data_IF_117800703869
#
_entry.id   IF_117800703869
#
_cell.length_a   1.000
_cell.length_b   1.000
_cell.length_c   1.000
_cell.angle_alpha   90.00
_cell.angle_beta   90.00
_cell.angle_gamma   90.00
#
_symmetry.space_group_name_H-M   'P 1'
#
loop_
_entity.id
_entity.type
_entity.pdbx_description
1 polymer ?
#
# COMPACT_ATOMS: atom_id res chain seq x y z
N UNK A 1 42.46 10.37 1.22
CA UNK A 1 41.55 10.47 2.09
C UNK A 1 41.57 12.14 3.16
N UNK A 2 40.32 13.06 3.10
CA UNK A 2 40.65 14.35 3.38
C UNK A 2 39.96 14.07 4.71
N UNK A 3 40.33 14.90 5.63
CA UNK A 3 39.06 14.66 7.15
C UNK A 3 38.84 16.24 7.19
N UNK A 4 37.76 16.91 6.93
CA UNK A 4 37.20 18.05 6.88
C UNK A 4 36.10 18.56 7.80
N UNK A 5 36.55 19.77 8.85
CA UNK A 5 35.60 20.27 10.04
C UNK A 5 35.35 21.45 9.18
N UNK A 6 33.75 22.05 9.96
CA UNK A 6 33.27 23.09 9.24
C UNK A 6 33.04 23.25 7.58
N UNK A 7 33.59 24.08 6.95
CA UNK A 7 33.07 24.39 5.57
C UNK A 7 33.79 23.65 4.62
N UNK A 8 33.50 23.25 3.64
CA UNK A 8 34.11 22.06 2.61
C UNK A 8 34.44 23.15 1.65
N UNK A 9 35.98 23.61 1.49
CA UNK A 9 36.00 24.18 0.09
C UNK A 9 35.22 23.47 -1.31
N UNK A 10 35.32 24.40 -2.12
CA UNK A 10 34.30 23.91 -3.62
C UNK A 10 35.36 23.48 -4.16
N UNK A 11 35.26 21.73 -4.45
CA UNK A 11 36.54 20.86 -5.09
C UNK A 11 35.85 19.56 -4.89
N UNK A 12 36.92 18.56 -6.00
CA UNK A 12 36.02 17.21 -5.97
C UNK A 12 37.06 16.54 -5.12
N UNK A 13 36.05 15.61 -4.93
CA UNK A 13 36.65 14.68 -3.38
C UNK A 13 36.17 13.77 -3.57
N UNK A 14 37.26 12.69 -3.68
CA UNK A 14 37.42 11.22 -4.08
C UNK A 14 36.61 10.84 -2.84
N UNK A 15 37.62 10.90 -1.86
CA UNK A 15 37.16 10.18 -0.66
C UNK A 15 37.52 11.21 0.42
N UNK A 16 36.67 11.18 1.45
CA UNK A 16 36.12 12.22 2.55
C UNK A 16 35.68 11.86 3.77
N UNK A 17 36.09 12.06 4.91
CA UNK A 17 35.26 12.70 6.26
C UNK A 17 35.14 14.08 6.16
N UNK A 18 33.45 14.16 6.57
CA UNK A 18 33.22 15.39 6.89
C UNK A 18 32.23 15.89 7.93
N UNK A 19 32.34 17.19 8.58
CA UNK A 19 31.59 17.57 9.86
C UNK A 19 31.41 18.99 9.42
N UNK A 20 30.49 19.00 8.83
CA UNK A 20 30.02 20.18 8.94
C UNK A 20 28.78 20.80 7.42
N UNK A 21 29.16 21.76 6.76
CA UNK A 21 28.62 22.14 5.82
C UNK A 21 29.54 21.70 4.46
N UNK A 22 28.65 21.37 3.45
CA UNK A 22 28.93 20.56 2.02
C UNK A 22 28.43 21.57 1.07
N UNK A 23 29.37 22.33 0.63
CA UNK A 23 28.44 23.27 -0.34
C UNK A 23 28.91 23.13 -1.74
N UNK A 24 27.48 22.40 -2.71
CA UNK A 24 28.03 21.83 -4.29
C UNK A 24 29.30 21.95 -4.54
N UNK A 25 29.54 20.48 -4.15
CA UNK A 25 30.68 19.39 -4.78
C UNK A 25 30.07 18.53 -5.41
N UNK A 26 30.98 18.00 -5.59
CA UNK A 26 30.95 16.03 -6.91
C UNK A 26 31.60 15.32 -5.43
N UNK A 27 31.62 14.47 -4.88
CA UNK A 27 31.66 13.63 -4.05
C UNK A 27 31.39 12.25 -4.38
N UNK A 28 32.66 11.39 -4.80
CA UNK A 28 32.86 9.54 -4.67
C UNK A 28 31.98 9.53 -3.80
N UNK A 29 33.22 9.35 -2.74
CA UNK A 29 33.25 8.63 -1.75
C UNK A 29 32.83 9.81 0.02
N UNK A 30 32.06 10.10 0.37
CA UNK A 30 31.44 10.33 1.86
C UNK A 30 31.28 9.77 3.21
N UNK A 31 31.56 10.04 4.28
CA UNK A 31 30.89 10.49 5.49
C UNK A 31 30.90 11.76 5.57
N UNK A 32 29.70 11.98 5.93
CA UNK A 32 29.35 13.68 6.21
C UNK A 32 28.87 13.61 6.99
N UNK A 33 28.50 14.13 8.51
CA UNK A 33 27.51 14.67 9.34
C UNK A 33 27.11 16.03 9.45
N UNK A 34 26.16 16.49 8.98
CA UNK A 34 26.03 17.84 8.54
C UNK A 34 24.98 18.31 8.00
N UNK A 35 25.64 19.24 7.09
CA UNK A 35 24.61 20.26 5.83
C UNK A 35 24.89 19.85 4.45
N UNK A 36 24.32 19.05 3.30
CA UNK A 36 24.57 18.76 2.23
C UNK A 36 23.88 18.58 1.04
N UNK A 37 23.47 20.30 0.49
CA UNK A 37 23.22 21.43 -0.21
C UNK A 37 23.95 21.29 -1.70
N UNK A 38 22.68 20.88 -3.03
CA UNK A 38 23.28 20.79 -4.14
C UNK A 38 24.53 20.41 -4.84
N UNK A 39 24.56 19.14 -4.29
CA UNK A 39 26.05 17.89 -4.28
C UNK A 39 25.38 17.06 -5.44
N UNK A 40 26.68 16.35 -5.85
CA UNK A 40 26.08 15.52 -6.62
C UNK A 40 27.13 14.10 -5.80
N UNK A 41 26.57 13.17 -5.18
CA UNK A 41 27.11 12.03 -4.73
C UNK A 41 27.04 10.58 -5.15
N UNK A 42 28.29 9.72 -5.24
CA UNK A 42 27.96 8.79 -6.17
C UNK A 42 27.85 7.33 -4.76
N UNK A 43 28.71 7.51 -3.70
CA UNK A 43 28.64 7.29 -2.44
C UNK A 43 28.61 7.68 -1.20
N UNK A 44 27.52 7.93 -0.53
CA UNK A 44 27.35 8.68 1.10
C UNK A 44 26.78 8.17 1.98
N UNK A 45 27.20 8.07 2.95
CA UNK A 45 26.69 8.16 4.29
C UNK A 45 26.74 9.25 5.15
N UNK A 46 25.30 9.69 4.96
CA UNK A 46 25.05 11.38 6.06
C UNK A 46 24.09 10.97 7.02
N UNK A 47 24.41 11.19 8.18
CA UNK A 47 24.07 11.72 9.19
C UNK A 47 23.40 13.70 9.02
N UNK A 48 22.44 14.01 8.97
CA UNK A 48 21.53 15.48 8.95
C UNK A 48 20.65 15.72 7.57
N UNK A 49 21.00 16.74 7.21
CA UNK A 49 19.94 17.98 5.94
C UNK A 49 20.28 17.36 4.78
N UNK A 50 20.17 16.76 3.65
CA UNK A 50 20.64 16.18 2.65
C UNK A 50 19.27 16.82 1.13
N UNK A 51 19.47 18.30 0.85
CA UNK A 51 18.59 18.88 0.29
C UNK A 51 19.18 19.22 -1.59
N UNK A 52 18.40 18.74 -2.20
CA UNK A 52 18.39 19.43 -3.51
C UNK A 52 19.72 18.71 -4.39
N UNK A 53 20.08 17.23 -3.98
CA UNK A 53 21.60 16.36 -4.42
C UNK A 53 20.82 15.39 -5.37
N UNK A 54 21.88 14.91 -6.28
CA UNK A 54 21.60 13.74 -7.10
C UNK A 54 22.37 12.74 -6.13
N UNK A 55 21.46 11.90 -5.95
CA UNK A 55 22.73 10.48 -4.81
C UNK A 55 22.61 9.10 -5.79
N UNK A 56 23.45 8.42 -5.99
CA UNK A 56 23.54 7.13 -6.84
C UNK A 56 23.07 6.55 -5.71
N UNK A 57 24.18 5.87 -4.64
CA UNK A 57 23.96 4.91 -3.56
C UNK A 57 24.25 6.00 -2.16
N UNK A 58 23.00 6.25 -1.51
CA UNK A 58 22.99 6.77 -0.23
C UNK A 58 22.67 5.91 1.44
N UNK A 59 23.54 6.18 2.21
CA UNK A 59 22.49 5.78 3.55
C UNK A 59 22.67 7.03 4.34
N UNK A 60 21.36 7.73 4.36
CA UNK A 60 20.90 8.33 5.24
C UNK A 60 20.28 8.66 6.62
N UNK A 61 20.54 9.18 7.44
CA UNK A 61 19.77 9.58 8.76
C UNK A 61 19.10 10.96 9.05
N UNK A 62 18.16 11.27 8.92
CA UNK A 62 17.54 12.70 8.54
C UNK A 62 16.80 12.68 7.47
N UNK A 63 16.65 14.37 7.20
CA UNK A 63 16.02 15.04 6.42
C UNK A 63 16.39 15.17 4.69
N UNK A 64 15.50 14.75 3.89
CA UNK A 64 15.90 14.57 2.68
C UNK A 64 14.81 15.20 1.43
N UNK A 65 14.84 16.02 1.55
CA UNK A 65 14.05 16.77 0.83
C UNK A 65 14.49 17.40 -0.56
N UNK A 66 13.60 17.31 -1.81
CA UNK A 66 13.95 17.37 -3.45
C UNK A 66 15.11 17.15 -3.62
N UNK A 67 15.00 15.41 -3.56
CA UNK A 67 16.61 14.75 -4.11
C UNK A 67 15.73 13.91 -5.09
N UNK A 68 17.07 13.55 -6.12
CA UNK A 68 16.77 12.49 -7.05
C UNK A 68 17.85 11.14 -6.70
N UNK A 69 17.42 10.23 -6.26
CA UNK A 69 17.62 9.08 -6.10
C UNK A 69 17.69 7.78 -6.37
N UNK A 70 18.99 7.27 -6.64
CA UNK A 70 19.09 5.93 -7.51
C UNK A 70 18.62 4.68 -6.45
N UNK A 71 19.66 4.52 -5.46
CA UNK A 71 19.96 3.48 -3.78
C UNK A 71 19.78 4.18 -3.02
N UNK A 72 19.02 4.03 -2.06
CA UNK A 72 18.73 4.76 -0.59
C UNK A 72 18.45 3.64 -0.03
N UNK A 73 18.88 3.47 1.52
CA UNK A 73 18.51 3.79 2.89
C UNK A 73 17.99 4.98 3.62
N UNK A 74 17.12 5.12 3.58
CA UNK A 74 16.66 6.39 4.35
C UNK A 74 15.88 6.31 5.83
N UNK A 75 16.34 6.29 6.96
CA UNK A 75 15.59 6.47 8.22
C UNK A 75 15.65 8.15 8.36
N UNK A 76 13.93 8.64 8.54
CA UNK A 76 13.34 9.96 8.57
C UNK A 76 12.69 10.39 8.15
N UNK A 77 12.47 11.24 7.19
CA UNK A 77 11.54 12.11 6.54
C UNK A 77 12.29 12.61 4.92
N UNK A 78 11.17 12.35 4.17
CA UNK A 78 11.69 12.03 2.74
C UNK A 78 10.29 12.96 1.78
N UNK A 79 10.32 14.36 1.96
CA UNK A 79 9.73 15.13 1.22
C UNK A 79 9.76 15.58 -0.41
N UNK A 80 8.99 14.66 -1.37
CA UNK A 80 8.95 15.53 -2.39
C UNK A 80 10.20 15.53 -3.30
N UNK A 81 10.66 13.85 -3.16
CA UNK A 81 11.73 13.05 -4.21
C UNK A 81 11.67 12.43 -4.88
N UNK A 82 11.84 11.62 -6.01
CA UNK A 82 12.27 10.70 -7.28
C UNK A 82 13.18 9.58 -6.38
N UNK A 83 12.76 8.55 -6.21
CA UNK A 83 13.86 7.71 -5.80
C UNK A 83 13.09 6.58 -6.72
N UNK A 84 14.75 5.62 -7.30
CA UNK A 84 14.42 4.51 -7.85
C UNK A 84 13.88 3.18 -6.77
N UNK A 85 14.81 3.12 -6.24
CA UNK A 85 15.39 1.69 -5.22
C UNK A 85 15.46 2.13 -3.75
N UNK A 86 14.68 2.23 -3.00
CA UNK A 86 14.13 2.82 -1.80
C UNK A 86 13.75 1.71 -0.68
N UNK A 87 14.65 1.86 0.44
CA UNK A 87 14.64 1.41 1.87
C UNK A 87 13.95 2.34 2.89
N UNK A 88 13.34 2.75 3.38
CA UNK A 88 12.85 4.04 4.05
C UNK A 88 12.05 3.66 5.19
N UNK A 89 12.48 4.13 6.23
CA UNK A 89 11.72 3.96 7.76
C UNK A 89 11.74 5.27 7.80
N UNK A 90 10.15 5.73 8.00
CA UNK A 90 9.97 7.13 8.61
C UNK A 90 8.53 7.51 7.58
N UNK A 91 8.85 9.14 7.13
CA UNK A 91 7.59 9.92 6.52
C UNK A 91 8.02 9.95 5.26
N UNK A 92 7.09 9.55 4.13
CA UNK A 92 7.18 9.85 3.12
C UNK A 92 6.40 10.87 2.12
N UNK A 93 6.26 11.61 2.03
CA UNK A 93 5.32 12.62 1.90
C UNK A 93 5.54 12.98 0.40
N UNK A 94 4.17 13.20 -1.35
CA UNK A 94 4.47 13.31 -2.10
C UNK A 94 5.61 12.69 -2.47
N UNK A 95 5.64 11.88 -2.83
CA UNK A 95 7.24 11.08 -3.92
C UNK A 95 6.58 10.22 -5.16
N UNK A 96 7.48 10.55 -5.80
CA UNK A 96 7.53 9.56 -6.58
C UNK A 96 8.20 8.05 -6.84
N UNK A 97 7.97 7.04 -6.27
CA UNK A 97 8.94 6.12 -5.98
C UNK A 97 8.41 4.77 -7.11
N UNK A 98 9.36 4.35 -7.75
CA UNK A 98 9.24 2.71 -8.49
C UNK A 98 9.32 1.69 -7.40
N UNK A 99 10.57 1.65 -6.53
CA UNK A 99 10.60 0.27 -5.70
C UNK A 99 11.22 0.57 -4.27
N UNK A 100 10.47 0.46 -3.40
CA UNK A 100 10.53 0.84 -2.23
C UNK A 100 9.61 -0.14 -1.48
N UNK A 101 10.59 -0.33 -0.16
CA UNK A 101 9.93 -0.73 0.87
C UNK A 101 9.79 -0.04 2.32
N UNK A 102 8.91 0.67 2.68
CA UNK A 102 8.47 1.63 3.55
C UNK A 102 7.97 0.85 4.70
N UNK A 103 8.38 1.22 5.91
CA UNK A 103 7.81 1.39 7.52
C UNK A 103 7.49 2.58 8.27
N UNK A 104 6.45 2.91 7.83
CA UNK A 104 5.66 3.91 8.64
C UNK A 104 4.63 4.81 7.46
N UNK A 105 4.35 6.29 7.24
CA UNK A 105 3.53 6.76 7.14
C UNK A 105 3.72 7.52 5.75
N UNK A 106 2.57 7.17 4.56
CA UNK A 106 3.29 7.14 3.16
C UNK A 106 1.85 8.13 2.66
N UNK A 107 1.86 9.67 2.77
CA UNK A 107 1.13 10.22 2.85
C UNK A 107 0.83 10.81 0.89
N UNK A 108 0.11 10.52 -0.23
CA UNK A 108 0.13 11.43 -1.34
C UNK A 108 1.06 11.03 -2.44
N UNK A 109 1.41 9.69 -2.67
CA UNK A 109 2.59 9.40 -3.73
C UNK A 109 2.02 8.42 -4.16
N UNK A 110 2.83 8.39 -5.74
CA UNK A 110 2.48 7.45 -6.83
C UNK A 110 3.33 6.28 -6.82
N UNK A 111 3.07 5.21 -6.34
CA UNK A 111 4.34 3.89 -5.96
C UNK A 111 3.81 2.72 -6.97
N UNK A 112 5.07 2.74 -7.58
CA UNK A 112 4.53 1.38 -9.19
C UNK A 112 4.69 0.03 -8.27
N UNK A 113 5.65 -0.23 -7.26
CA UNK A 113 6.16 -1.59 -6.34
C UNK A 113 6.41 -1.57 -5.11
N UNK A 114 5.51 -1.46 -4.21
CA UNK A 114 5.70 -1.06 -3.11
C UNK A 114 5.41 -2.30 -1.98
N UNK A 115 6.65 -2.66 -0.98
CA UNK A 115 5.97 -3.58 0.48
C UNK A 115 5.92 -2.53 1.72
N UNK A 116 4.63 -1.77 2.14
CA UNK A 116 4.80 -0.83 3.11
C UNK A 116 4.10 -1.75 4.18
N UNK A 117 4.55 -1.35 5.43
CA UNK A 117 3.93 -1.17 6.93
C UNK A 117 3.77 -0.20 7.24
N UNK A 118 2.77 -0.26 7.37
CA UNK A 118 1.91 1.03 8.29
C UNK A 118 0.54 2.02 7.99
N UNK A 119 1.01 3.18 7.37
CA UNK A 119 -0.59 4.21 6.98
C UNK A 119 0.00 4.70 5.08
N UNK A 120 -0.78 4.22 5.08
CA UNK A 120 -1.32 4.93 3.30
C UNK A 120 -2.02 5.11 2.98
N UNK A 121 -2.63 7.16 3.09
CA UNK A 121 -3.68 7.50 2.31
C UNK A 121 -3.67 8.12 1.43
N UNK A 122 -4.39 7.97 0.60
CA UNK A 122 -4.37 8.86 -0.58
C UNK A 122 -3.08 8.55 -1.58
N UNK A 123 -3.05 7.63 -2.29
CA UNK A 123 -2.06 6.65 -2.90
C UNK A 123 -2.77 6.13 -4.32
N UNK A 124 -2.00 6.40 -5.43
CA UNK A 124 -2.30 5.51 -6.65
C UNK A 124 -1.35 4.47 -6.43
N UNK A 125 -1.69 3.50 -6.61
CA UNK A 125 -0.45 2.17 -6.12
C UNK A 125 -0.60 1.12 -7.37
N UNK A 126 0.28 0.70 -7.86
CA UNK A 126 0.34 -0.43 -9.50
C UNK A 126 0.08 -1.64 -8.69
N UNK A 127 1.47 -1.88 -7.89
CA UNK A 127 1.28 -3.23 -7.48
C UNK A 127 2.06 -3.15 -5.98
N UNK A 128 1.08 -3.57 -5.00
CA UNK A 128 1.50 -3.18 -3.44
C UNK A 128 1.20 -4.35 -2.58
N UNK A 129 2.35 -4.65 -1.77
CA UNK A 129 2.12 -5.51 -0.39
C UNK A 129 1.65 -4.81 0.83
N UNK A 130 0.54 -4.68 1.42
CA UNK A 130 0.53 -3.68 2.72
C UNK A 130 0.61 -4.01 3.98
N UNK A 131 0.97 -3.68 4.64
CA UNK A 131 -0.04 -4.23 6.15
C UNK A 131 0.08 -3.23 6.81
N UNK A 132 -1.41 -3.27 7.24
CA UNK A 132 -1.79 -1.79 8.21
C UNK A 132 -3.01 -1.33 7.56
N UNK A 133 -3.03 0.09 7.74
CA UNK A 133 -4.40 0.91 7.10
C UNK A 133 -3.91 1.74 5.65
N UNK A 134 -5.24 1.50 5.13
CA UNK A 134 -5.58 1.84 3.60
C UNK A 134 -6.46 2.91 3.77
N UNK A 135 -6.72 4.13 3.46
CA UNK A 135 -8.10 4.56 3.37
C UNK A 135 -7.88 5.61 2.05
N UNK A 136 -8.45 5.79 1.07
CA UNK A 136 -9.17 6.37 0.16
C UNK A 136 -8.36 6.75 -1.10
N UNK A 137 -7.57 5.24 -1.45
CA UNK A 137 -6.74 4.74 -2.61
C UNK A 137 -7.42 4.25 -4.05
N UNK A 138 -6.68 4.19 -4.66
CA UNK A 138 -7.00 3.39 -6.12
C UNK A 138 -6.32 3.23 -6.02
N UNK A 139 -6.19 1.42 -5.86
CA UNK A 139 -5.18 0.22 -6.11
C UNK A 139 -5.47 -0.67 -7.25
N UNK A 140 -4.06 -1.02 -8.26
CA UNK A 140 -4.60 -1.98 -9.67
C UNK A 140 -4.38 -3.18 -9.22
N UNK A 141 -3.50 -3.70 -8.50
CA UNK A 141 -3.37 -4.85 -8.17
C UNK A 141 -2.63 -4.87 -6.47
N UNK A 142 -3.18 -5.59 -5.62
CA UNK A 142 -2.94 -5.35 -3.91
C UNK A 142 -3.05 -6.68 -3.20
N UNK A 143 -1.85 -6.87 -2.13
CA UNK A 143 -1.96 -7.74 -1.27
C UNK A 143 -2.32 -6.94 -0.07
N UNK A 144 -3.04 -7.15 0.58
CA UNK A 144 -3.30 -6.04 1.81
C UNK A 144 -4.03 -7.20 3.28
N UNK A 145 -3.26 -6.88 4.46
CA UNK A 145 -3.77 -7.44 5.52
C UNK A 145 -3.75 -6.22 6.38
N UNK A 146 -5.12 -5.65 6.71
CA UNK A 146 -5.53 -5.40 7.72
C UNK A 146 -6.58 -4.34 7.66
N UNK A 147 -7.06 -2.50 7.08
CA UNK A 147 -7.96 -2.27 7.20
C UNK A 147 -8.11 -1.17 5.88
N UNK A 148 -8.99 -1.44 4.94
CA UNK A 148 -8.96 -0.70 3.63
C UNK A 148 -10.52 -0.19 3.46
N UNK A 149 -10.53 1.12 3.96
CA UNK A 149 -12.11 1.87 4.13
C UNK A 149 -11.90 2.69 2.58
N UNK A 150 -13.10 2.91 2.10
CA UNK A 150 -13.20 3.62 1.23
C UNK A 150 -12.28 3.90 -0.21
N UNK A 151 -11.95 2.63 -0.61
CA UNK A 151 -10.98 2.54 -2.14
C UNK A 151 -11.70 2.01 -3.06
N UNK A 152 -11.06 2.19 -4.46
CA UNK A 152 -11.55 1.38 -5.67
C UNK A 152 -10.13 0.46 -5.79
N UNK A 153 -10.64 -0.82 -5.70
CA UNK A 153 -9.75 -1.73 -5.85
C UNK A 153 -9.82 -2.66 -7.32
N UNK A 154 -8.49 -2.63 -8.05
CA UNK A 154 -8.82 -3.63 -8.98
C UNK A 154 -7.94 -4.89 -8.76
N UNK A 155 -8.32 -6.12 -8.58
CA UNK A 155 -7.56 -7.26 -8.36
C UNK A 155 -7.14 -7.14 -6.89
N UNK A 156 -7.68 -7.59 -6.33
CA UNK A 156 -7.02 -7.61 -4.51
C UNK A 156 -7.09 -9.15 -3.79
N UNK A 157 -6.32 -9.38 -3.36
CA UNK A 157 -6.64 -10.16 -1.81
C UNK A 157 -6.38 -9.55 -0.21
N UNK A 158 -7.37 -9.89 0.43
CA UNK A 158 -7.27 -9.13 1.50
C UNK A 158 -7.60 -9.89 2.47
N UNK A 159 -7.16 -9.62 3.90
CA UNK A 159 -7.18 -10.20 4.75
C UNK A 159 -7.37 -9.52 5.75
N UNK A 160 -8.92 -9.13 6.54
CA UNK A 160 -8.97 -7.93 7.39
C UNK A 160 -10.36 -7.49 7.13
N UNK A 161 -10.26 -6.18 7.34
CA UNK A 161 -11.71 -5.34 7.05
C UNK A 161 -11.99 -4.51 5.86
N UNK A 162 -13.10 -4.72 5.07
CA UNK A 162 -13.54 -3.77 4.01
C UNK A 162 -14.70 -2.99 3.77
N UNK A 163 -14.41 -2.00 4.75
CA UNK A 163 -16.10 -1.04 4.72
C UNK A 163 -16.42 -0.24 3.61
N UNK A 164 -17.18 -0.31 2.47
CA UNK A 164 -17.50 0.78 1.80
C UNK A 164 -16.40 1.18 0.80
N UNK A 165 -16.34 0.22 -0.09
CA UNK A 165 -15.20 -0.10 -1.37
C UNK A 165 -16.05 -0.22 -2.25
N UNK A 166 -15.52 -0.29 -4.06
CA UNK A 166 -15.69 -0.88 -5.40
C UNK A 166 -14.86 -1.61 -5.44
N UNK A 167 -15.12 -3.05 -5.32
CA UNK A 167 -13.96 -3.98 -6.09
C UNK A 167 -14.42 -5.03 -7.15
N UNK A 168 -13.38 -5.09 -7.92
CA UNK A 168 -13.53 -5.47 -8.86
C UNK A 168 -12.18 -6.55 -9.53
N UNK A 169 -12.98 -7.98 -9.16
CA UNK A 169 -11.85 -8.96 -8.59
C UNK A 169 -11.40 -9.32 -7.04
N UNK A 170 -11.99 -10.09 -5.85
CA UNK A 170 -11.55 -9.92 -5.32
C UNK A 170 -11.07 -11.32 -4.11
N UNK A 171 -10.20 -11.50 -3.40
CA UNK A 171 -10.09 -12.56 -2.48
C UNK A 171 -9.77 -11.86 -0.98
N UNK A 172 -11.41 -12.11 -0.57
CA UNK A 172 -11.37 -11.68 1.15
C UNK A 172 -11.59 -12.48 2.09
N UNK A 173 -10.72 -12.24 2.87
CA UNK A 173 -11.47 -13.12 4.58
C UNK A 173 -11.44 -12.11 5.25
N UNK A 174 -12.53 -11.96 5.95
CA UNK A 174 -12.50 -11.07 6.94
C UNK A 174 -14.08 -10.39 6.86
N UNK A 175 -14.73 -9.27 6.95
CA UNK A 175 -15.53 -8.37 7.19
C UNK A 175 -16.01 -7.25 6.08
N UNK A 176 -16.93 -7.69 4.96
CA UNK A 176 -16.71 -6.94 4.12
C UNK A 176 -18.41 -6.72 4.21
N UNK A 177 -18.23 -5.39 4.75
CA UNK A 177 -19.60 -4.55 5.04
C UNK A 177 -20.21 -2.80 3.82
N UNK A 178 -21.07 -3.53 3.11
CA UNK A 178 -21.53 -2.24 2.50
C UNK A 178 -20.80 -1.96 1.34
N UNK A 179 -20.16 -2.55 0.95
CA UNK A 179 -19.52 -2.83 -1.16
C UNK A 179 -20.59 -3.26 -1.72
N UNK A 180 -19.55 -2.74 -3.00
CA UNK A 180 -19.83 -3.02 -4.56
C UNK A 180 -18.90 -4.37 -5.01
N UNK A 181 -19.25 -5.68 -4.77
CA UNK A 181 -18.19 -5.97 -5.90
C UNK A 181 -18.82 -6.91 -7.34
N UNK A 182 -17.76 -7.24 -7.75
CA UNK A 182 -17.69 -7.73 -9.40
C UNK A 182 -16.75 -8.68 -8.45
N UNK A 183 -17.00 -10.05 -9.23
CA UNK A 183 -16.15 -11.47 -9.10
C UNK A 183 -15.54 -11.39 -7.51
N UNK A 184 -16.12 -11.89 -6.98
CA UNK A 184 -15.37 -11.79 -5.27
C UNK A 184 -15.43 -13.53 -5.06
N UNK A 185 -14.50 -13.78 -4.08
CA UNK A 185 -14.49 -14.97 -3.56
C UNK A 185 -14.55 -14.52 -1.92
N UNK A 186 -14.92 -14.75 -1.43
CA UNK A 186 -14.67 -14.11 -0.04
C UNK A 186 -15.14 -15.45 1.27
N UNK A 187 -14.30 -15.26 2.45
CA UNK A 187 -14.58 -16.24 3.79
C UNK A 187 -14.89 -15.29 4.89
N UNK A 188 -15.43 -15.19 5.24
CA UNK A 188 -16.11 -14.59 6.38
C UNK A 188 -17.61 -13.67 6.70
N UNK A 189 -17.93 -12.59 6.99
CA UNK A 189 -19.18 -11.96 6.92
C UNK A 189 -19.77 -10.85 6.04
N UNK A 190 -20.68 -10.81 5.27
CA UNK A 190 -20.76 -9.81 4.38
C UNK A 190 -22.45 -9.56 3.90
N UNK A 191 -22.36 -8.38 4.98
CA UNK A 191 -23.60 -7.40 5.11
C UNK A 191 -23.96 -6.52 4.51
N UNK A 192 -25.05 -6.48 3.66
CA UNK A 192 -25.73 -4.91 2.94
C UNK A 192 -24.66 -4.86 1.81
N UNK A 193 -24.40 -6.09 1.10
CA UNK A 193 -23.43 -5.56 -0.36
C UNK A 193 -23.97 -5.96 -1.49
N UNK A 194 -23.61 -5.52 -2.55
CA UNK A 194 -24.35 -5.86 -3.82
C UNK A 194 -22.70 -6.57 -4.37
N UNK A 195 -23.88 -7.76 -5.07
CA UNK A 195 -22.84 -8.88 -5.61
C UNK A 195 -22.75 -9.38 -6.60
N UNK A 196 -21.95 -9.17 -7.63
CA UNK A 196 -22.16 -9.86 -9.25
C UNK A 196 -21.56 -10.59 -9.28
N UNK A 197 -21.10 -12.28 -9.58
CA UNK A 197 -20.69 -13.35 -9.14
C UNK A 197 -19.83 -13.68 -7.62
N UNK A 198 -20.44 -14.47 -6.91
CA UNK A 198 -19.83 -14.63 -5.54
C UNK A 198 -19.99 -16.04 -5.66
N UNK A 199 -18.40 -16.56 -4.84
CA UNK A 199 -18.90 -17.48 -4.21
C UNK A 199 -18.02 -17.37 -2.50
N UNK A 200 -18.89 -17.72 -1.62
CA UNK A 200 -19.11 -17.02 -0.22
C UNK A 200 -19.09 -18.50 0.27
N UNK A 201 -18.37 -18.62 1.52
CA UNK A 201 -18.34 -18.89 2.83
C UNK A 201 -18.63 -18.24 3.86
N UNK A 202 -19.28 -18.36 4.66
CA UNK A 202 -19.37 -17.43 5.98
C UNK A 202 -21.14 -17.22 6.33
N UNK A 203 -21.03 -15.63 7.05
CA UNK A 203 -22.99 -15.14 7.10
C UNK A 203 -23.00 -14.31 5.57
N UNK A 204 -24.02 -13.89 5.49
CA UNK A 204 -24.40 -13.05 4.11
C UNK A 204 -25.66 -12.29 4.65
N UNK A 205 -25.83 -11.56 5.28
CA UNK A 205 -27.28 -11.09 5.17
C UNK A 205 -27.55 -9.98 4.97
N UNK A 206 -29.07 -9.39 4.36
CA UNK A 206 -29.04 -8.50 3.27
C UNK A 206 -28.69 -7.63 2.33
N UNK A 207 -27.96 -8.45 1.59
CA UNK A 207 -27.35 -8.59 0.33
C UNK A 207 -28.34 -8.89 -1.14
N UNK A 208 -27.77 -8.10 -2.24
CA UNK A 208 -28.97 -8.40 -3.44
C UNK A 208 -27.64 -9.02 -4.06
N UNK A 209 -27.66 -10.49 -4.70
CA UNK A 209 -26.86 -11.57 -5.31
C UNK A 209 -27.15 -11.53 -6.71
N UNK A 210 -26.26 -11.60 -7.82
CA UNK A 210 -26.34 -12.16 -8.95
C UNK A 210 -25.40 -13.10 -8.96
N UNK A 211 -25.68 -14.49 -9.38
CA UNK A 211 -25.02 -15.50 -9.33
C UNK A 211 -23.88 -15.90 -8.22
N UNK A 212 -24.47 -16.74 -7.17
CA UNK A 212 -23.79 -16.75 -6.00
C UNK A 212 -24.15 -18.44 -5.64
N UNK A 213 -22.32 -18.68 -5.58
CA UNK A 213 -22.00 -19.98 -4.39
C UNK A 213 -22.06 -19.76 -3.21
N UNK A 214 -22.95 -20.31 -2.29
CA UNK A 214 -22.24 -19.46 -1.09
C UNK A 214 -22.91 -21.47 0.12
N UNK A 215 -21.68 -21.33 1.15
CA UNK A 215 -22.01 -22.17 2.22
C UNK A 215 -21.61 -21.32 3.07
N UNK A 216 -23.03 -21.76 4.16
CA UNK A 216 -23.28 -20.89 5.07
C UNK A 216 -24.83 -20.11 5.36
N UNK A 217 -24.58 -19.09 6.27
CA UNK A 217 -26.16 -18.40 6.85
C UNK A 217 -26.35 -17.15 5.76
N UNK A 218 -27.60 -17.47 5.50
CA UNK A 218 -28.37 -16.40 4.45
C UNK A 218 -29.78 -15.62 4.69
N UNK A 219 -29.83 -14.99 5.56
CA UNK A 219 -30.85 -14.46 5.71
C UNK A 219 -31.13 -13.25 5.18
N UNK A 220 -32.86 -12.96 4.35
CA UNK A 220 -33.35 -12.08 4.38
C UNK A 220 -32.31 -11.44 2.75
N UNK A 221 -31.61 -11.91 2.04
CA UNK A 221 -31.53 -11.40 0.49
C UNK A 221 -32.38 -11.50 -0.29
N UNK A 222 -31.99 -10.97 -1.52
CA UNK A 222 -32.55 -10.91 -2.86
C UNK A 222 -31.79 -11.91 -3.76
N UNK A 223 -31.89 -12.57 -4.60
CA UNK A 223 -31.37 -14.01 -5.12
C UNK A 223 -31.68 -13.84 -6.33
N UNK A 224 -30.74 -13.78 -7.48
CA UNK A 224 -31.38 -14.19 -8.62
C UNK A 224 -31.10 -15.30 -9.50
N UNK A 225 -29.59 -15.87 -9.06
CA UNK A 225 -29.07 -17.18 -9.34
C UNK A 225 -28.56 -17.99 -8.16
N UNK A 226 -28.65 -18.31 -7.24
CA UNK A 226 -27.91 -18.83 -5.81
C UNK A 226 -28.40 -20.09 -5.59
N UNK A 227 -27.25 -20.58 -5.62
CA UNK A 227 -26.75 -21.69 -4.81
C UNK A 227 -25.94 -22.09 -3.21
N UNK A 228 -27.05 -22.59 -2.46
CA UNK A 228 -26.90 -22.05 -1.22
C UNK A 228 -26.72 -23.94 -0.47
N UNK A 229 -25.72 -23.83 0.23
CA UNK A 229 -25.31 -24.89 1.23
C UNK A 229 -25.18 -24.09 2.42
N UNK A 230 -26.36 -24.79 3.15
CA UNK A 230 -26.68 -24.07 4.68
C UNK A 230 -27.62 -24.03 4.90
N UNK A 231 -28.19 -22.89 5.72
CA UNK A 231 -29.60 -22.31 6.48
C UNK A 231 -29.66 -20.96 5.21
N UNK A 232 -31.05 -21.15 4.94
CA UNK A 232 -31.42 -19.90 4.84
C UNK A 232 -33.17 -19.54 5.26
N UNK A 233 -33.19 -18.32 5.96
CA UNK A 233 -33.84 -17.51 6.46
C UNK A 233 -34.76 -16.81 5.00
N UNK A 234 -35.84 -17.40 4.42
CA UNK A 234 -36.43 -16.85 3.55
C UNK A 234 -37.50 -15.84 4.10
N UNK A 235 -37.78 -14.66 3.36
CA UNK A 235 -38.82 -13.67 2.64
C UNK A 235 -39.19 -14.46 1.10
N UNK A 236 -40.20 -14.77 1.37
CA UNK A 236 -40.99 -15.41 0.03
C UNK A 236 -40.96 -14.67 -0.99
N UNK A 237 -39.89 -15.21 -2.53
CA UNK A 237 -40.13 -14.21 -3.67
C UNK A 237 -40.58 -15.26 -4.69
N UNK A 238 -41.23 -14.90 -5.74
CA UNK A 238 -42.66 -15.58 -6.41
C UNK A 238 -41.94 -16.27 -7.84
N UNK A 239 -40.53 -16.28 -7.56
CA UNK A 239 -39.95 -17.51 -8.82
C UNK A 239 -38.52 -18.21 -8.30
N UNK A 240 -38.17 -18.28 -7.33
CA UNK A 240 -36.85 -19.00 -6.78
C UNK A 240 -36.98 -20.65 -7.24
N UNK A 241 -36.10 -21.42 -8.06
CA UNK A 241 -35.86 -22.65 -7.97
C UNK A 241 -35.13 -23.44 -7.06
N UNK A 242 -36.20 -24.02 -6.25
CA UNK A 242 -35.26 -24.38 -5.28
C UNK A 242 -34.54 -26.30 -5.31
N UNK A 243 -33.27 -26.35 -5.47
CA UNK A 243 -32.75 -27.34 -5.58
C UNK A 243 -31.95 -27.99 -3.61
N UNK A 244 -33.34 -28.39 -2.93
CA UNK A 244 -32.72 -28.97 -1.77
C UNK A 244 -32.19 -30.14 -2.02
N UNK A 245 -30.52 -30.26 -1.70
CA UNK A 245 -30.03 -31.65 -1.22
C UNK A 245 -29.54 -31.51 0.19
N UNK A 246 -31.49 -32.27 0.47
CA UNK A 246 -31.36 -33.14 1.97
C UNK A 246 -30.17 -33.64 1.85
N UNK A 247 -29.44 -33.60 2.75
CA UNK A 247 -28.36 -35.23 3.84
C UNK A 247 -29.35 -35.64 4.49
N UNK A 248 -30.04 -36.54 4.37
CA UNK A 248 -31.14 -37.66 5.12
C UNK A 248 -29.58 -38.75 5.88
N UNK A 249 -29.43 -38.59 7.27
CA UNK A 249 -28.37 -39.32 7.89
C UNK A 249 -27.24 -38.54 8.44
#
# INVERSE_FOLDING_TARGET
MALITGLVPKNDLNMAFITGLVPKNDLNMALITGLVPKNDLNMALITGLVQKNDLNMALITGLVPKNDLNMALITGLVPKNDLNMALITGLVPKNDLNMALITGLVPKNDLNMALITGLVPKNDLNMALITGLVPKNDLNMALITGLVPKNDLNMALITGLVPKNDLNMALITGLVPKNDLNMALITGLVPKNDLNMALITGLVPKNDLNMALITGLVPKNDLNMALITGLVQKKRPEHAIDYRISSKK
#
